data_IF_352806290152
#
_entry.id   IF_352806290152
#
_cell.length_a   1.000
_cell.length_b   1.000
_cell.length_c   1.000
_cell.angle_alpha   90.00
_cell.angle_beta   90.00
_cell.angle_gamma   90.00
#
_symmetry.space_group_name_H-M   'P 1'
#
loop_
_entity.id
_entity.type
_entity.pdbx_description
1 polymer ?
#
# COMPACT_ATOMS: atom_id res chain seq x y z
N UNK A 1 -57.98 -1.69 58.53
CA UNK A 1 -57.02 -2.95 57.14
C UNK A 1 -56.27 -2.05 56.26
N UNK A 2 -55.12 -2.10 55.98
CA UNK A 2 -54.46 -1.72 54.89
C UNK A 2 -54.33 -2.55 53.36
N UNK A 3 -54.95 -1.52 52.33
CA UNK A 3 -54.75 -2.26 51.07
C UNK A 3 -53.54 -1.36 50.32
N UNK A 4 -52.58 -2.36 50.05
CA UNK A 4 -51.94 -2.04 49.46
C UNK A 4 -51.45 -2.39 48.12
N UNK A 5 -51.82 -1.69 47.05
CA UNK A 5 -52.38 -1.55 45.78
C UNK A 5 -50.85 -1.49 45.13
N UNK A 6 -50.07 -2.20 44.61
CA UNK A 6 -48.73 -3.00 44.17
C UNK A 6 -48.86 -2.01 42.27
N UNK A 7 -48.24 -0.70 42.33
CA UNK A 7 -48.02 -0.23 41.17
C UNK A 7 -46.95 -1.12 40.45
N UNK A 8 -47.67 -1.80 39.43
CA UNK A 8 -46.52 -2.51 38.52
C UNK A 8 -45.66 -1.92 37.43
N UNK A 9 -44.47 -1.38 37.58
CA UNK A 9 -43.94 -0.39 36.67
C UNK A 9 -43.38 -1.09 35.59
N UNK A 10 -43.66 -1.19 34.30
CA UNK A 10 -43.35 -2.13 33.06
C UNK A 10 -42.22 -1.13 32.70
N UNK A 11 -41.26 -1.41 32.74
CA UNK A 11 -39.98 -1.17 32.48
C UNK A 11 -39.80 -1.71 30.62
N UNK A 12 -40.50 -0.84 29.95
CA UNK A 12 -40.07 -0.89 28.59
C UNK A 12 -38.11 -0.92 28.50
N UNK A 13 -37.80 -1.75 28.21
CA UNK A 13 -36.53 -2.09 27.32
C UNK A 13 -36.82 -1.70 26.25
N UNK A 14 -36.65 -0.25 25.65
CA UNK A 14 -36.35 0.12 24.19
C UNK A 14 -34.61 -0.70 23.79
N UNK A 15 -34.90 -1.57 23.11
CA UNK A 15 -33.85 -2.34 21.76
C UNK A 15 -33.54 -1.58 21.09
N UNK A 16 -33.32 -0.56 21.26
CA UNK A 16 -32.02 0.17 20.16
C UNK A 16 -31.72 -0.57 19.21
N UNK A 17 -32.27 -0.41 17.85
CA UNK A 17 -31.01 -1.41 16.62
C UNK A 17 -29.74 -0.98 16.53
N UNK A 18 -28.85 -1.69 17.32
CA UNK A 18 -27.71 -1.54 16.92
C UNK A 18 -27.22 -1.01 15.55
N UNK A 19 -26.82 0.39 15.56
CA UNK A 19 -26.38 0.53 13.76
C UNK A 19 -25.13 -0.60 13.86
N UNK A 20 -25.48 -1.21 12.52
CA UNK A 20 -24.69 -1.78 12.04
C UNK A 20 -23.69 -1.23 11.46
N UNK A 21 -22.31 -0.61 11.82
CA UNK A 21 -21.67 -0.03 10.54
C UNK A 21 -21.10 -0.79 10.27
N UNK A 22 -21.47 -0.91 8.82
CA UNK A 22 -21.04 -1.46 7.56
C UNK A 22 -19.00 -1.21 7.50
N UNK A 23 -18.59 -2.32 6.78
CA UNK A 23 -16.77 -1.87 6.23
C UNK A 23 -16.71 -0.72 5.62
N UNK A 24 -15.83 0.21 6.73
CA UNK A 24 -16.00 1.38 5.63
C UNK A 24 -15.56 1.10 4.26
N UNK A 25 -14.90 0.10 3.72
CA UNK A 25 -14.59 -0.34 2.56
C UNK A 25 -14.35 -1.70 2.69
N UNK A 26 -14.78 -2.43 1.41
CA UNK A 26 -14.81 -3.77 1.24
C UNK A 26 -13.80 -3.96 -0.29
N UNK A 27 -13.16 -4.73 -0.25
CA UNK A 27 -11.75 -4.92 -1.67
C UNK A 27 -11.59 -6.59 -1.88
N UNK A 28 -11.43 -6.30 -3.56
CA UNK A 28 -11.09 -7.84 -3.45
C UNK A 28 -10.23 -7.77 -4.47
N UNK A 29 -9.60 -8.85 -4.88
CA UNK A 29 -8.73 -9.06 -5.95
C UNK A 29 -9.60 -9.74 -7.37
N UNK A 30 -9.13 -9.34 -7.99
CA UNK A 30 -9.23 -10.42 -9.81
C UNK A 30 -8.97 -11.57 -9.62
N UNK A 31 -7.17 -11.88 -9.34
CA UNK A 31 -6.64 -13.15 -8.84
C UNK A 31 -5.82 -12.96 -7.10
N UNK A 32 -6.27 -14.15 -6.67
CA UNK A 32 -5.00 -14.08 -5.44
C UNK A 32 -3.42 -14.86 -5.73
N UNK A 33 -3.32 -15.89 -7.10
CA UNK A 33 -2.70 -16.31 -7.75
C UNK A 33 -2.01 -15.78 -8.77
N UNK A 34 -0.57 -15.72 -9.00
CA UNK A 34 -0.20 -15.55 -10.41
C UNK A 34 1.15 -16.67 -10.55
N UNK A 35 1.10 -17.49 -12.04
CA UNK A 35 1.89 -18.19 -12.39
C UNK A 35 2.71 -17.56 -13.20
N UNK A 36 4.16 -17.92 -12.28
CA UNK A 36 5.32 -17.73 -13.08
C UNK A 36 5.79 -18.71 -13.84
N UNK A 37 5.54 -18.73 -15.34
CA UNK A 37 6.50 -19.80 -16.17
C UNK A 37 7.55 -19.48 -16.57
N UNK A 38 8.44 -20.44 -17.61
CA UNK A 38 9.20 -20.72 -18.37
C UNK A 38 8.49 -19.73 -19.36
N UNK A 39 8.53 -18.04 -20.00
CA UNK A 39 8.15 -17.21 -20.76
C UNK A 39 7.35 -16.17 -20.02
N UNK A 40 7.51 -16.02 -19.28
CA UNK A 40 6.16 -15.14 -18.39
C UNK A 40 6.71 -13.94 -19.09
N UNK A 41 5.48 -13.09 -19.18
CA UNK A 41 5.89 -11.54 -19.67
C UNK A 41 5.21 -10.44 -18.72
N UNK A 42 4.99 -10.88 -17.12
CA UNK A 42 4.46 -10.30 -16.83
C UNK A 42 2.69 -10.51 -16.53
N UNK A 43 2.24 -9.55 -15.52
CA UNK A 43 0.50 -10.28 -15.36
C UNK A 43 0.85 -8.43 -14.21
N UNK A 44 -1.31 -8.85 -14.43
CA UNK A 44 -1.88 -7.49 -13.80
C UNK A 44 -2.90 -7.65 -13.47
N UNK A 45 -3.04 -7.42 -11.78
CA UNK A 45 -3.96 -7.82 -11.02
C UNK A 45 -4.77 -6.98 -10.87
N UNK A 46 -6.28 -7.00 -10.77
CA UNK A 46 -7.18 -5.78 -10.47
C UNK A 46 -7.81 -5.60 -8.95
N UNK A 47 -7.25 -4.59 -8.32
CA UNK A 47 -7.79 -4.54 -7.74
C UNK A 47 -9.31 -3.95 -7.37
N UNK A 48 -10.49 -4.58 -6.80
CA UNK A 48 -11.58 -3.64 -7.17
C UNK A 48 -12.26 -3.57 -5.40
N UNK A 49 -13.53 -2.61 -5.52
CA UNK A 49 -14.03 -2.74 -4.57
C UNK A 49 -14.79 -1.49 -4.26
N UNK A 50 -15.84 -1.05 -2.96
CA UNK A 50 -16.51 -0.11 -2.92
C UNK A 50 -16.15 0.50 -1.65
N UNK A 51 -16.48 1.69 -1.40
CA UNK A 51 -16.27 2.48 -0.22
C UNK A 51 -17.90 2.27 0.59
N UNK A 52 -18.11 2.82 2.14
CA UNK A 52 -19.48 3.23 2.42
C UNK A 52 -19.79 4.63 2.01
N UNK A 53 -18.94 5.10 2.18
CA UNK A 53 -19.45 6.76 1.95
C UNK A 53 -18.52 7.05 0.25
N UNK A 54 -19.37 8.16 0.30
CA UNK A 54 -18.90 8.51 -1.53
C UNK A 54 -17.41 9.14 -1.45
N UNK A 55 -16.54 8.60 -2.15
CA UNK A 55 -15.40 9.07 -2.69
C UNK A 55 -15.04 10.65 -2.88
N UNK A 56 -14.39 11.39 -2.09
CA UNK A 56 -14.93 12.77 -2.46
C UNK A 56 -15.91 13.44 -2.12
N UNK A 57 -16.70 12.91 -1.11
CA UNK A 57 -17.90 13.68 -0.44
C UNK A 57 -16.69 14.44 0.41
N UNK A 58 -17.75 15.40 1.67
CA UNK A 58 -17.44 16.32 2.67
C UNK A 58 -17.55 15.64 3.87
N UNK A 59 -16.54 14.98 4.73
CA UNK A 59 -15.17 14.77 4.07
C UNK A 59 -14.95 14.38 3.21
N UNK A 60 -13.74 15.05 2.78
CA UNK A 60 -12.88 14.06 1.48
C UNK A 60 -12.62 12.62 2.00
N UNK A 61 -12.61 11.57 1.27
CA UNK A 61 -12.23 9.98 1.92
C UNK A 61 -11.63 10.12 -0.30
N UNK A 62 -9.96 9.30 0.33
CA UNK A 62 -9.34 8.38 -0.80
C UNK A 62 -8.83 7.71 -0.28
N UNK A 63 -8.11 6.77 -1.66
CA UNK A 63 -7.90 5.38 -1.59
C UNK A 63 -6.50 5.54 -1.77
N UNK A 64 -5.37 4.88 -1.30
CA UNK A 64 -4.16 4.47 -1.10
C UNK A 64 -4.43 2.41 -1.33
N UNK A 65 -3.55 2.33 -2.68
CA UNK A 65 -3.33 1.09 -2.91
C UNK A 65 -2.09 0.90 -2.94
N UNK A 66 -1.78 0.34 -2.01
CA UNK A 66 0.20 -0.42 -2.11
C UNK A 66 0.13 -1.66 -2.13
N UNK A 67 1.29 -2.40 -2.94
CA UNK A 67 1.47 -3.35 -3.28
C UNK A 67 3.30 -3.76 -3.04
N UNK A 68 3.77 -4.72 -1.89
CA UNK A 68 4.58 -5.08 -1.71
C UNK A 68 5.33 -6.48 -1.74
N UNK A 69 6.09 -6.62 -2.70
CA UNK A 69 6.67 -7.90 -2.89
C UNK A 69 7.80 -8.81 -1.65
N UNK A 70 8.25 -9.55 -1.73
CA UNK A 70 8.70 -10.25 -0.46
C UNK A 70 10.43 -9.49 -0.62
N UNK A 71 10.86 -9.61 0.59
CA UNK A 71 11.98 -8.87 0.65
C UNK A 71 13.66 -9.66 0.54
N UNK A 72 14.32 -9.15 0.36
CA UNK A 72 15.53 -9.35 -0.35
C UNK A 72 17.02 -8.93 0.22
N UNK A 73 17.95 -9.09 0.23
CA UNK A 73 19.10 -8.44 0.82
C UNK A 73 19.82 -8.41 -0.99
N UNK A 74 19.96 -7.31 -0.79
CA UNK A 74 20.59 -6.46 -2.45
C UNK A 74 22.08 -5.85 -1.80
N UNK A 75 22.79 -5.85 -2.40
CA UNK A 75 24.37 -5.32 -2.39
C UNK A 75 24.51 -4.09 -3.59
N UNK A 76 24.39 -3.05 -3.51
CA UNK A 76 24.35 -2.11 -4.49
C UNK A 76 25.81 -1.62 -4.58
N UNK A 77 26.80 -1.47 -5.80
CA UNK A 77 28.30 -1.40 -5.69
C UNK A 77 28.36 -0.52 -6.88
N UNK A 78 29.09 0.56 -6.48
CA UNK A 78 30.15 1.42 -7.51
C UNK A 78 30.79 1.43 -9.03
N UNK A 79 30.24 1.22 -9.83
CA UNK A 79 31.45 0.55 -10.75
C UNK A 79 32.18 2.01 -10.73
N UNK A 80 33.99 1.84 -11.25
CA UNK A 80 34.60 2.88 -11.57
C UNK A 80 35.58 2.28 -12.36
N UNK A 81 35.36 3.76 -13.10
CA UNK A 81 36.73 3.41 -14.63
C UNK A 81 37.96 3.42 -14.21
N UNK A 82 39.08 2.99 -13.95
CA UNK A 82 40.64 2.73 -14.25
C UNK A 82 41.34 2.77 -15.34
N UNK A 83 41.91 3.54 -15.82
CA UNK A 83 42.83 3.24 -17.39
C UNK A 83 41.83 2.69 -18.49
N UNK A 84 40.31 3.03 -18.53
CA UNK A 84 39.06 2.31 -19.54
C UNK A 84 38.61 1.66 -18.97
N UNK A 85 39.15 0.47 -17.61
CA UNK A 85 38.57 -1.06 -17.66
C UNK A 85 37.24 -0.35 -16.04
N UNK A 86 36.66 -1.17 -16.17
CA UNK A 86 35.39 -0.73 -15.25
C UNK A 86 35.59 -1.52 -14.28
N UNK A 87 35.76 -1.04 -13.12
CA UNK A 87 36.62 -2.26 -11.81
C UNK A 87 35.01 -2.14 -10.69
N UNK A 88 35.28 -2.92 -10.20
CA UNK A 88 34.12 -3.15 -8.77
C UNK A 88 34.55 -1.96 -7.79
N UNK A 89 34.25 -1.22 -7.31
CA UNK A 89 34.46 -0.38 -6.43
C UNK A 89 33.67 -0.60 -5.12
N UNK A 90 33.41 0.66 -4.11
CA UNK A 90 32.91 0.52 -3.21
C UNK A 90 31.08 0.17 -3.70
N UNK A 91 30.67 -0.56 -2.05
CA UNK A 91 29.27 -1.28 -2.02
C UNK A 91 28.90 -1.11 -0.87
N UNK A 92 27.43 -1.14 -0.48
CA UNK A 92 26.47 -1.03 0.46
C UNK A 92 25.80 -2.39 0.50
N UNK A 93 25.25 -3.15 1.36
CA UNK A 93 24.72 -3.79 1.64
C UNK A 93 23.47 -3.74 2.11
N UNK A 94 22.56 -3.76 1.94
CA UNK A 94 20.53 -3.65 2.03
C UNK A 94 19.94 -4.85 2.39
N UNK A 95 19.53 -5.26 3.75
CA UNK A 95 19.37 -6.85 3.78
C UNK A 95 18.10 -6.86 3.75
N UNK A 96 17.21 -6.15 3.79
CA UNK A 96 15.76 -6.13 3.80
C UNK A 96 15.21 -5.06 2.85
N UNK A 97 15.45 -5.44 1.52
CA UNK A 97 14.79 -4.36 0.59
C UNK A 97 13.32 -5.32 -0.20
N UNK A 98 12.15 -4.32 -0.43
CA UNK A 98 11.38 -4.98 -1.00
C UNK A 98 11.76 -5.51 -2.72
N UNK A 99 11.31 -6.60 -2.78
CA UNK A 99 11.64 -7.74 -4.48
C UNK A 99 10.62 -6.21 -5.43
N UNK A 100 9.85 -5.79 -5.02
CA UNK A 100 8.71 -5.27 -5.49
C UNK A 100 8.02 -4.20 -4.96
N UNK A 101 7.64 -3.29 -5.16
CA UNK A 101 6.92 -2.00 -4.91
C UNK A 101 6.03 -1.30 -5.09
N UNK A 102 4.46 -1.16 -5.40
CA UNK A 102 4.06 -0.25 -6.11
C UNK A 102 3.29 0.41 -5.03
N UNK A 103 2.81 1.73 -5.53
CA UNK A 103 1.72 2.64 -4.50
C UNK A 103 0.93 3.41 -5.75
N UNK A 104 -0.25 3.58 -5.49
CA UNK A 104 -0.97 4.54 -5.98
C UNK A 104 -2.65 4.90 -5.13
N UNK A 105 -3.06 5.88 -5.76
CA UNK A 105 -4.18 6.31 -5.00
C UNK A 105 -5.29 7.30 -5.72
N UNK A 106 -6.10 7.82 -5.35
CA UNK A 106 -7.24 8.81 -6.08
C UNK A 106 -6.02 10.11 -6.31
N UNK A 107 -5.62 10.68 -5.00
CA UNK A 107 -4.64 11.39 -5.43
C UNK A 107 -3.04 11.13 -4.95
N UNK A 108 -1.95 12.58 -5.13
CA UNK A 108 -0.61 11.60 -4.47
C UNK A 108 -0.46 11.90 -2.95
N UNK A 109 0.08 10.72 -2.85
CA UNK A 109 -0.06 10.24 -0.66
C UNK A 109 0.18 11.62 -0.13
N UNK A 110 1.12 12.39 -0.30
CA UNK A 110 1.76 13.11 0.21
C UNK A 110 0.63 14.55 0.16
N UNK A 111 -0.52 14.21 -0.69
CA UNK A 111 -1.63 15.60 -0.45
C UNK A 111 -2.60 14.52 0.60
N UNK A 112 -2.93 13.45 0.76
CA UNK A 112 -3.76 12.86 1.32
C UNK A 112 -3.48 12.26 3.10
N UNK A 113 -2.24 12.40 3.32
CA UNK A 113 -1.65 12.00 4.40
C UNK A 113 -0.50 13.04 4.82
N UNK A 114 -0.24 13.02 5.66
CA UNK A 114 0.93 13.91 6.45
C UNK A 114 1.77 13.16 6.97
N UNK A 115 3.22 13.19 6.42
CA UNK A 115 4.57 12.78 6.38
C UNK A 115 4.60 11.71 7.65
N UNK A 116 3.69 11.77 8.96
CA UNK A 116 4.00 10.86 9.99
C UNK A 116 2.99 9.77 9.62
N UNK A 117 2.26 9.93 9.18
CA UNK A 117 1.41 9.05 8.91
C UNK A 117 1.93 8.05 7.96
N UNK A 118 2.00 9.09 6.39
CA UNK A 118 2.94 8.09 5.62
C UNK A 118 4.13 7.52 5.96
N UNK A 119 5.19 7.72 6.72
CA UNK A 119 5.89 6.76 7.11
C UNK A 119 5.60 5.82 8.36
N UNK A 120 4.56 5.82 8.89
CA UNK A 120 3.71 4.92 9.81
C UNK A 120 3.51 3.51 8.76
N UNK A 121 2.42 3.48 7.57
CA UNK A 121 2.03 2.90 6.61
C UNK A 121 3.18 2.62 5.41
N UNK A 122 4.14 3.44 6.03
CA UNK A 122 5.51 3.58 4.68
C UNK A 122 5.29 3.37 2.86
N UNK A 123 4.21 4.44 3.00
CA UNK A 123 3.59 5.11 1.87
C UNK A 123 4.83 5.88 1.36
N UNK A 124 5.55 5.63 0.33
CA UNK A 124 6.17 6.32 -0.60
C UNK A 124 7.65 6.02 -0.67
N UNK A 125 8.40 5.73 -1.56
CA UNK A 125 10.04 5.75 -1.75
C UNK A 125 10.45 6.22 -0.65
N UNK A 126 10.45 7.70 -0.15
CA UNK A 126 11.50 7.80 0.91
C UNK A 126 10.67 7.33 1.89
N UNK A 127 10.14 7.30 2.71
CA UNK A 127 9.48 6.56 3.39
C UNK A 127 9.68 4.50 3.68
N UNK A 128 10.44 3.94 2.58
CA UNK A 128 11.07 3.02 2.53
C UNK A 128 12.05 2.62 3.43
N UNK A 129 11.46 1.56 4.48
CA UNK A 129 12.50 1.58 5.49
C UNK A 129 14.19 0.47 5.24
N UNK A 130 14.91 1.69 4.51
CA UNK A 130 15.99 0.51 3.76
C UNK A 130 17.26 0.69 4.50
N UNK A 131 17.28 -0.64 5.62
CA UNK A 131 18.81 -0.31 6.30
C UNK A 131 19.94 -0.55 5.82
N UNK A 132 21.08 -0.24 5.60
CA UNK A 132 21.98 -0.35 5.22
C UNK A 132 23.28 -1.08 6.32
N UNK A 133 24.30 -1.75 5.63
CA UNK A 133 24.99 -2.42 6.48
C UNK A 133 26.65 -1.94 6.17
N UNK A 134 27.38 -1.57 6.35
CA UNK A 134 28.81 -0.78 5.93
C UNK A 134 28.48 0.45 5.71
N UNK A 135 29.13 0.70 4.72
CA UNK A 135 29.02 2.04 4.11
C UNK A 135 27.62 3.08 3.34
N UNK A 136 27.20 4.35 5.08
CA UNK A 136 26.04 4.43 4.97
C UNK A 136 25.27 5.93 4.02
N UNK A 137 26.65 6.13 2.73
CA UNK A 137 26.42 7.09 2.19
C UNK A 137 25.58 7.00 1.26
N UNK A 138 24.59 8.50 1.11
CA UNK A 138 22.98 8.10 1.14
C UNK A 138 22.65 8.28 -0.59
N UNK A 139 24.42 8.37 -1.35
CA UNK A 139 23.80 7.97 -2.97
C UNK A 139 23.89 6.17 -2.93
N UNK A 140 24.10 5.72 -2.14
CA UNK A 140 23.25 4.15 -2.52
C UNK A 140 22.00 3.90 -2.32
N UNK A 141 21.64 4.50 -1.06
CA UNK A 141 20.25 4.67 -1.24
C UNK A 141 19.85 4.82 -2.37
N UNK A 142 20.02 6.34 -3.06
CA UNK A 142 19.46 6.80 -4.46
C UNK A 142 19.87 5.92 -5.62
N UNK A 143 21.15 4.97 -5.51
CA UNK A 143 20.83 4.45 -6.69
C UNK A 143 20.57 2.82 -6.55
N UNK A 144 20.12 2.72 -5.54
CA UNK A 144 18.59 1.23 -5.25
C UNK A 144 17.86 1.52 -5.57
N UNK A 145 17.25 2.44 -5.20
CA UNK A 145 15.93 3.44 -5.82
C UNK A 145 15.95 3.44 -7.30
N UNK A 146 16.59 4.48 -7.99
CA UNK A 146 16.91 3.97 -9.37
C UNK A 146 16.85 2.86 -9.69
N UNK A 147 17.88 2.28 -9.45
CA UNK A 147 18.06 0.76 -10.10
C UNK A 147 16.58 0.05 -10.28
N UNK A 148 15.97 -0.19 -9.34
CA UNK A 148 14.68 -0.60 -9.12
C UNK A 148 13.28 -0.24 -9.60
N UNK A 149 13.47 1.33 -10.15
CA UNK A 149 12.54 2.06 -10.56
C UNK A 149 13.02 1.56 -12.41
N UNK A 150 14.21 1.65 -12.79
CA UNK A 150 14.32 1.38 -13.94
C UNK A 150 14.01 0.03 -14.38
N UNK A 151 14.20 -1.05 -13.40
CA UNK A 151 13.34 -2.20 -13.63
C UNK A 151 11.92 -2.41 -14.00
N UNK A 152 11.25 -1.22 -13.15
CA UNK A 152 10.08 -1.55 -13.07
C UNK A 152 9.69 -1.86 -12.06
N UNK A 153 9.95 -2.86 -11.38
CA UNK A 153 9.81 -3.07 -9.57
C UNK A 153 9.13 -2.55 -8.55
N UNK A 154 9.77 -1.11 -8.91
CA UNK A 154 9.46 -0.24 -7.57
C UNK A 154 8.49 1.18 -8.36
N UNK A 155 7.28 0.93 -8.55
CA UNK A 155 6.25 2.53 -8.99
C UNK A 155 5.97 2.91 -8.40
N UNK A 156 5.31 4.57 -8.33
CA UNK A 156 4.66 5.17 -7.92
C UNK A 156 3.68 6.12 -9.00
N UNK A 157 2.23 5.64 -8.86
CA UNK A 157 1.42 6.73 -9.58
C UNK A 157 1.66 5.77 -10.79
N UNK A 158 2.06 4.86 -11.38
CA UNK A 158 1.83 4.24 -12.90
C UNK A 158 0.38 4.35 -13.14
N UNK A 159 -0.41 4.19 -12.44
CA UNK A 159 -1.96 3.78 -13.06
C UNK A 159 -2.41 5.03 -11.50
N UNK A 160 -3.69 5.78 -12.06
CA UNK A 160 -4.67 6.20 -10.91
C UNK A 160 -5.58 5.39 -10.24
N UNK A 161 -5.75 5.49 -9.31
CA UNK A 161 -7.41 4.62 -8.94
C UNK A 161 -8.57 4.99 -9.19
N UNK A 162 -9.02 4.45 -10.24
CA UNK A 162 -10.06 4.50 -10.73
C UNK A 162 -11.51 4.50 -10.17
N UNK A 163 -12.21 5.71 -10.88
CA UNK A 163 -13.86 5.75 -9.71
C UNK A 163 -14.74 5.16 -11.03
N UNK A 164 -15.67 4.22 -10.43
CA UNK A 164 -16.57 4.16 -11.35
C UNK A 164 -18.07 4.40 -9.99
N UNK A 165 -18.67 5.60 -10.54
CA UNK A 165 -19.74 6.59 -9.56
C UNK A 165 -18.97 7.19 -8.49
N UNK A 166 -20.04 6.70 -7.58
CA UNK A 166 -19.09 7.33 -6.13
C UNK A 166 -18.35 6.42 -4.84
N UNK A 167 -18.97 5.32 -5.38
CA UNK A 167 -18.28 4.61 -4.32
C UNK A 167 -17.77 3.33 -4.80
N UNK A 168 -17.55 2.60 -6.11
CA UNK A 168 -16.45 1.97 -6.43
C UNK A 168 -15.64 2.57 -6.87
N UNK A 169 -14.39 2.01 -6.68
CA UNK A 169 -12.95 1.91 -7.14
C UNK A 169 -12.66 0.73 -7.54
N UNK A 170 -11.25 1.14 -8.72
CA UNK A 170 -10.72 -0.17 -8.95
C UNK A 170 -9.58 0.85 -8.97
N UNK A 171 -8.16 -0.15 -8.95
CA UNK A 171 -6.89 0.44 -9.46
C UNK A 171 -5.96 -1.09 -9.77
N UNK A 172 -4.46 -0.65 -11.14
CA UNK A 172 -4.95 -2.45 -11.38
C UNK A 172 -3.00 -1.94 -11.51
N UNK A 173 -2.62 -3.40 -10.60
CA UNK A 173 -1.26 -3.44 -10.37
C UNK A 173 -0.62 -4.63 -11.74
N UNK A 174 0.72 -3.56 -12.06
CA UNK A 174 1.49 -4.08 -13.05
C UNK A 174 2.68 -4.88 -12.90
N UNK A 175 2.72 -5.94 -12.49
CA UNK A 175 3.76 -6.87 -12.42
C UNK A 175 4.53 -7.00 -13.67
N UNK A 176 6.11 -6.35 -13.77
CA UNK A 176 6.66 -6.95 -14.55
C UNK A 176 7.18 -8.25 -14.60
N UNK A 177 8.06 -8.57 -15.58
CA UNK A 177 8.62 -10.06 -16.25
C UNK A 177 9.44 -10.45 -15.31
N UNK A 178 10.28 -9.34 -14.38
CA UNK A 178 11.84 -9.81 -13.63
C UNK A 178 10.98 -9.69 -12.20
N UNK A 179 9.85 -10.04 -12.01
CA UNK A 179 9.23 -10.32 -10.85
C UNK A 179 9.72 -11.74 -10.23
N UNK A 180 9.76 -11.28 -8.70
CA UNK A 180 10.01 -12.92 -7.90
C UNK A 180 9.06 -13.38 -7.77
N UNK A 181 8.99 -14.80 -7.39
CA UNK A 181 8.12 -15.48 -6.92
C UNK A 181 8.39 -15.63 -5.33
N UNK A 182 7.08 -15.83 -4.16
CA UNK A 182 6.60 -15.16 -3.29
C UNK A 182 5.28 -14.82 -3.25
N UNK A 183 5.51 -14.49 -1.54
CA UNK A 183 4.07 -13.81 -1.48
C UNK A 183 4.49 -12.62 -1.11
N UNK A 184 2.80 -12.11 -2.12
CA UNK A 184 2.83 -10.19 -2.70
C UNK A 184 1.50 -10.31 -1.83
N UNK A 185 1.86 -9.20 -0.68
CA UNK A 185 1.24 -8.26 -0.04
C UNK A 185 0.56 -7.03 -0.84
N UNK A 186 -0.96 -7.24 -1.03
CA UNK A 186 -1.80 -5.53 -1.51
C UNK A 186 -2.70 -5.19 -0.42
N UNK A 187 -2.79 -3.74 0.17
CA UNK A 187 -3.00 -3.52 0.90
C UNK A 187 -4.09 -2.34 0.41
N UNK A 188 -5.45 -2.17 1.00
CA UNK A 188 -6.01 -0.70 0.42
C UNK A 188 -6.60 0.20 1.31
N UNK A 189 -6.26 1.04 1.37
CA UNK A 189 -6.13 2.34 2.76
C UNK A 189 -6.84 3.25 2.28
N UNK A 190 -8.04 3.36 3.29
CA UNK A 190 -9.05 4.30 2.96
C UNK A 190 -8.33 5.43 3.89
N UNK A 191 -8.84 6.31 3.22
CA UNK A 191 -7.90 8.16 3.64
C UNK A 191 -9.24 8.71 4.37
N UNK A 192 -9.26 9.88 5.56
CA UNK A 192 -9.95 10.94 5.89
C UNK A 192 -9.44 12.09 6.46
N UNK A 193 -9.45 12.96 5.96
CA UNK A 193 -8.89 13.95 7.09
C UNK A 193 -7.32 13.93 7.59
N UNK A 194 -6.58 13.17 6.63
CA UNK A 194 -5.42 13.34 6.34
C UNK A 194 -4.87 12.04 7.44
N UNK A 195 -5.71 10.94 8.16
CA UNK A 195 -6.12 9.61 8.67
C UNK A 195 -6.23 8.59 7.57
N UNK A 196 -5.59 7.26 7.90
CA UNK A 196 -6.31 6.25 7.93
C UNK A 196 -7.11 5.45 8.60
N UNK A 197 -8.43 5.42 8.34
CA UNK A 197 -9.28 5.26 9.06
C UNK A 197 -9.81 3.37 8.66
N UNK A 198 -9.74 3.01 7.28
CA UNK A 198 -9.58 1.29 7.45
C UNK A 198 -8.57 0.79 6.53
N UNK A 199 -8.37 -0.57 6.61
CA UNK A 199 -7.46 -1.14 5.68
C UNK A 199 -7.44 -2.75 5.49
#
# INVERSE_FOLDING_TARGET
MKAWARALFLLGVLIAPAASFGQPITAELSTDRVEISTGFTGASVLVFGATQNPLGGDPPEDLIVVATGPTQGVVVRRKINVLGIWLNGPSTRFPEVPGFYALTGTRRVWEILPEDERRQYRLGFDNLRLRSEGNRNPSFRAALLELKQADGRWQEYAAPVARAGERLFSARISFPATVQTGDYQIEVLLAREGRVIAR
#
